data_IF_876097796262
#
_entry.id   IF_876097796262
#
_cell.length_a   1.000
_cell.length_b   1.000
_cell.length_c   1.000
_cell.angle_alpha   90.00
_cell.angle_beta   90.00
_cell.angle_gamma   90.00
#
_symmetry.space_group_name_H-M   'P 1'
#
loop_
_entity.id
_entity.type
_entity.pdbx_description
1 polymer ?
#
# COMPACT_ATOMS: atom_id res chain seq x y z
N UNK A 1 -20.33 17.15 12.42
CA UNK A 1 -19.72 17.89 13.02
C UNK A 1 -18.70 18.64 12.52
N UNK A 2 -17.50 19.59 12.99
CA UNK A 2 -16.85 20.47 12.58
C UNK A 2 -15.67 19.76 11.88
N UNK A 3 -15.11 19.03 11.86
CA UNK A 3 -13.89 18.28 11.64
C UNK A 3 -14.35 16.59 10.71
N UNK A 4 -15.04 16.56 9.98
CA UNK A 4 -15.59 15.50 9.13
C UNK A 4 -15.06 16.17 7.77
N UNK A 5 -14.36 15.44 6.94
CA UNK A 5 -13.72 15.62 5.86
C UNK A 5 -14.58 15.75 4.82
N UNK A 6 -14.01 16.93 3.61
CA UNK A 6 -15.21 16.99 2.42
C UNK A 6 -15.52 15.97 2.02
N UNK A 7 -17.24 16.05 1.61
CA UNK A 7 -17.78 14.92 1.24
C UNK A 7 -17.80 14.12 -0.46
N UNK A 8 -17.11 15.65 -1.08
CA UNK A 8 -17.24 15.00 -2.29
C UNK A 8 -15.41 14.55 -2.35
N UNK A 9 -14.43 15.34 -1.93
CA UNK A 9 -12.93 15.36 -2.34
C UNK A 9 -12.18 14.43 -1.01
N UNK A 10 -13.34 13.78 -0.36
CA UNK A 10 -12.78 12.61 1.09
C UNK A 10 -11.69 13.05 1.72
N UNK A 11 -11.23 14.32 2.01
CA UNK A 11 -9.88 14.77 2.48
C UNK A 11 -8.84 15.08 1.36
N UNK A 12 -8.99 14.85 0.41
CA UNK A 12 -7.66 14.41 -0.47
C UNK A 12 -7.66 15.92 -1.24
N UNK A 13 -8.43 16.82 -1.15
CA UNK A 13 -8.00 18.18 -1.52
C UNK A 13 -8.61 18.48 -3.31
N UNK A 14 -8.51 17.44 -3.77
CA UNK A 14 -8.75 17.42 -5.27
C UNK A 14 -9.71 15.87 -5.62
N UNK A 15 -10.47 16.54 -7.00
CA UNK A 15 -11.20 15.65 -7.32
C UNK A 15 -10.99 15.28 -8.70
N UNK A 16 -11.02 13.96 -9.26
CA UNK A 16 -10.41 13.50 -10.37
C UNK A 16 -11.43 13.79 -11.27
N UNK A 17 -11.29 14.48 -12.22
CA UNK A 17 -12.32 14.67 -13.18
C UNK A 17 -12.45 13.17 -14.12
N UNK A 18 -11.34 13.15 -14.27
CA UNK A 18 -11.34 11.85 -15.50
C UNK A 18 -10.65 10.30 -14.60
N UNK A 19 -11.72 9.60 -13.64
CA UNK A 19 -10.96 8.73 -12.77
C UNK A 19 -10.44 7.62 -13.58
N UNK A 20 -9.12 7.04 -13.24
CA UNK A 20 -8.53 6.42 -13.70
C UNK A 20 -9.35 4.92 -13.65
N UNK A 21 -9.36 4.17 -14.77
CA UNK A 21 -10.12 3.01 -14.61
C UNK A 21 -10.03 1.85 -13.59
N UNK A 22 -8.85 1.78 -13.58
CA UNK A 22 -8.33 0.54 -12.54
C UNK A 22 -8.41 0.58 -11.32
N UNK A 23 -8.01 1.87 -10.81
CA UNK A 23 -8.35 2.25 -9.19
C UNK A 23 -9.24 3.90 -9.24
N UNK A 24 -10.00 3.54 -9.81
CA UNK A 24 -11.16 4.28 -9.39
C UNK A 24 -11.06 5.78 -9.13
N UNK A 25 -9.70 6.70 -9.11
CA UNK A 25 -9.68 7.73 -8.87
C UNK A 25 -9.09 7.35 -7.26
N UNK A 26 -9.49 6.31 -6.36
CA UNK A 26 -8.37 6.25 -4.93
C UNK A 26 -6.52 5.82 -5.21
N UNK A 27 -6.31 6.06 -6.15
CA UNK A 27 -4.63 6.20 -6.10
C UNK A 27 -4.15 4.89 -6.42
N UNK A 28 -4.82 3.85 -5.90
CA UNK A 28 -4.81 2.29 -5.32
C UNK A 28 -4.97 1.53 -6.44
N UNK A 29 -4.33 0.40 -6.53
CA UNK A 29 -4.68 -0.83 -7.87
C UNK A 29 -3.67 -1.78 -6.83
N UNK A 30 -4.71 -3.25 -7.11
CA UNK A 30 -3.57 -4.36 -6.62
C UNK A 30 -2.82 -4.81 -7.95
N UNK A 31 -1.59 -4.97 -7.24
CA UNK A 31 -0.63 -5.47 -8.14
C UNK A 31 0.26 -6.80 -7.73
N UNK A 32 0.48 -7.89 -8.44
CA UNK A 32 1.34 -9.17 -8.29
C UNK A 32 2.91 -9.03 -8.33
N UNK A 33 3.86 -9.41 -7.81
CA UNK A 33 4.84 -9.11 -8.01
C UNK A 33 5.63 -10.04 -7.51
N UNK A 34 6.63 -10.55 -8.53
CA UNK A 34 7.12 -12.10 -7.61
C UNK A 34 8.78 -11.53 -7.21
N UNK A 35 9.32 -12.05 -6.00
CA UNK A 35 9.82 -11.88 -5.05
C UNK A 35 11.10 -13.13 -5.02
N UNK A 36 12.52 -12.45 -4.78
CA UNK A 36 13.13 -13.83 -4.51
C UNK A 36 13.50 -13.19 -3.35
N UNK A 37 13.57 -14.68 -2.29
CA UNK A 37 13.89 -14.24 -0.70
C UNK A 37 15.05 -15.19 -0.78
N UNK A 38 16.54 -14.86 -0.04
CA UNK A 38 17.11 -15.38 0.63
C UNK A 38 17.03 -16.42 2.05
N UNK A 39 17.13 -17.64 2.09
CA UNK A 39 16.54 -18.34 3.23
C UNK A 39 18.29 -18.55 3.89
N UNK A 40 18.49 -17.79 5.25
CA UNK A 40 19.72 -18.08 5.88
C UNK A 40 19.71 -19.44 6.29
N UNK A 41 21.03 -20.07 6.50
CA UNK A 41 21.47 -21.09 6.90
C UNK A 41 20.88 -21.24 8.54
N UNK A 42 20.57 -22.40 9.02
CA UNK A 42 20.38 -21.91 10.24
C UNK A 42 19.06 -21.74 10.92
N UNK A 43 18.00 -21.69 9.99
CA UNK A 43 16.63 -21.67 10.10
C UNK A 43 15.90 -22.76 10.96
N UNK A 44 14.97 -22.11 11.84
CA UNK A 44 14.20 -23.28 12.28
C UNK A 44 12.94 -23.10 12.17
N UNK A 45 11.52 -24.09 11.94
CA UNK A 45 10.42 -23.86 11.97
C UNK A 45 9.80 -23.16 12.87
N UNK A 46 8.64 -22.40 11.64
CA UNK A 46 8.06 -21.16 12.63
C UNK A 46 8.22 -19.94 13.03
N UNK A 47 10.58 -19.99 12.23
CA UNK A 47 10.99 -18.68 11.73
C UNK A 47 10.19 -17.58 10.91
N UNK A 48 10.01 -16.51 11.05
CA UNK A 48 9.40 -15.94 9.91
C UNK A 48 10.87 -14.74 9.41
N UNK A 49 10.91 -15.06 8.56
CA UNK A 49 11.73 -13.90 7.73
C UNK A 49 10.99 -12.59 7.06
N UNK A 50 11.81 -11.64 7.76
CA UNK A 50 10.95 -9.77 7.71
C UNK A 50 11.80 -9.50 6.36
N UNK A 51 11.09 -9.05 5.23
CA UNK A 51 11.07 -8.54 4.12
C UNK A 51 10.73 -6.95 4.12
N UNK A 52 12.17 -5.95 4.65
CA UNK A 52 11.97 -4.44 4.72
C UNK A 52 11.44 -3.54 3.51
N UNK A 53 10.45 -3.10 3.52
CA UNK A 53 9.88 -1.99 2.77
C UNK A 53 9.21 -2.83 1.61
N UNK A 54 8.99 -4.24 1.27
CA UNK A 54 8.67 -5.09 0.29
C UNK A 54 7.30 -5.76 0.88
N UNK A 55 6.29 -5.10 1.37
CA UNK A 55 4.73 -5.20 1.50
C UNK A 55 4.33 -4.17 1.18
N UNK A 56 2.45 -3.84 1.33
CA UNK A 56 1.75 -2.72 0.45
C UNK A 56 2.80 -1.58 0.53
N UNK A 57 2.32 -0.51 -0.42
CA UNK A 57 2.45 0.64 -0.70
C UNK A 57 2.12 1.39 0.85
N UNK A 58 2.31 2.35 1.36
CA UNK A 58 2.03 3.44 2.16
C UNK A 58 0.97 3.94 1.96
N UNK A 59 0.26 4.45 2.79
CA UNK A 59 -0.77 6.09 2.71
C UNK A 59 -0.39 7.59 2.18
N UNK A 60 -1.01 8.07 1.18
CA UNK A 60 -0.56 9.38 0.97
C UNK A 60 0.87 9.91 0.95
N UNK A 61 1.66 8.85 -0.27
CA UNK A 61 3.13 8.49 0.20
C UNK A 61 4.49 8.39 1.25
N UNK A 62 3.22 7.67 2.03
CA UNK A 62 4.03 7.16 2.99
C UNK A 62 4.62 6.07 2.55
N UNK A 63 5.64 5.40 3.53
CA UNK A 63 7.04 3.77 2.87
C UNK A 63 6.18 2.86 2.84
N UNK A 64 6.73 2.07 2.18
CA UNK A 64 6.05 0.54 1.91
C UNK A 64 5.99 0.21 3.15
N UNK A 65 4.97 -1.24 3.64
CA UNK A 65 5.38 -1.95 4.71
C UNK A 65 5.80 -2.90 4.40
N UNK A 66 6.16 -3.90 5.65
CA UNK A 66 7.00 -5.13 5.55
C UNK A 66 6.50 -6.31 5.27
N UNK A 67 6.80 -7.15 4.71
CA UNK A 67 6.25 -8.67 4.23
C UNK A 67 7.12 -9.85 5.03
#
# INVERSE_FOLDING_TARGET
SLTDPCVDCKGRGLIAEDPCEVCKGSGRAKSSRTMQVRIPAGVTDGQRIRLRGKGSPGERGGPAGDL
#
